data_IF_418990546221
#
_entry.id   IF_418990546221
#
_cell.length_a   1.000
_cell.length_b   1.000
_cell.length_c   1.000
_cell.angle_alpha   90.00
_cell.angle_beta   90.00
_cell.angle_gamma   90.00
#
_symmetry.space_group_name_H-M   'P 1'
#
loop_
_entity.id
_entity.type
_entity.pdbx_description
1 polymer ?
#
# COMPACT_ATOMS: atom_id res chain seq x y z
N UNK A 1 2.90 -62.81 26.78
CA UNK A 1 2.23 -62.21 25.28
C UNK A 1 0.96 -61.39 25.84
N UNK A 2 -0.06 -61.98 26.46
CA UNK A 2 -1.17 -61.41 26.38
C UNK A 2 -1.68 -59.82 27.12
N UNK A 3 -0.53 -59.74 28.11
CA UNK A 3 -0.34 -58.89 28.60
C UNK A 3 -0.46 -57.43 28.48
N UNK A 4 0.89 -57.72 27.67
CA UNK A 4 1.95 -57.05 26.77
C UNK A 4 0.39 -56.24 25.51
N UNK A 5 0.22 -57.19 24.89
CA UNK A 5 -0.72 -56.98 23.99
C UNK A 5 -2.15 -56.08 24.71
N UNK A 6 -2.56 -56.18 25.35
CA UNK A 6 -3.41 -55.91 26.17
C UNK A 6 -3.04 -54.05 26.35
N UNK A 7 -1.76 -54.08 27.47
CA UNK A 7 -1.42 -52.90 27.45
C UNK A 7 -0.92 -51.53 26.21
N UNK A 8 -0.20 -52.51 25.16
CA UNK A 8 -0.90 -52.30 23.76
C UNK A 8 -1.47 -51.53 23.66
N UNK A 9 -2.79 -52.12 23.24
CA UNK A 9 -3.48 -51.40 23.05
C UNK A 9 -4.47 -50.56 23.55
N UNK A 10 -4.46 -50.75 25.00
CA UNK A 10 -4.81 -49.70 26.08
C UNK A 10 -4.23 -48.58 25.77
N UNK A 11 -2.93 -48.42 25.54
CA UNK A 11 -1.91 -46.89 25.08
C UNK A 11 -2.53 -46.92 23.84
N UNK A 12 -2.83 -47.50 23.19
CA UNK A 12 -3.28 -46.94 21.58
C UNK A 12 -4.42 -46.03 21.75
N UNK A 13 -5.42 -46.93 22.58
CA UNK A 13 -6.78 -46.39 22.83
C UNK A 13 -6.78 -45.23 23.53
N UNK A 14 -5.98 -45.19 24.38
CA UNK A 14 -5.73 -43.65 25.30
C UNK A 14 -5.12 -42.52 24.34
N UNK A 15 -4.53 -42.72 23.50
CA UNK A 15 -3.87 -41.59 22.51
C UNK A 15 -4.86 -41.64 21.17
N UNK A 16 -5.60 -42.27 20.81
CA UNK A 16 -6.50 -41.91 19.84
C UNK A 16 -7.85 -41.11 20.43
N UNK A 17 -7.85 -41.11 21.95
CA UNK A 17 -8.67 -40.80 22.10
C UNK A 17 -8.47 -38.87 22.49
N UNK A 18 -7.23 -38.95 22.75
CA UNK A 18 -6.72 -37.74 23.39
C UNK A 18 -6.26 -36.80 22.17
N UNK A 19 -6.34 -37.70 21.12
CA UNK A 19 -5.94 -36.82 20.12
C UNK A 19 -7.78 -36.20 19.23
N UNK A 20 -8.76 -37.19 19.24
CA UNK A 20 -9.49 -36.79 18.86
C UNK A 20 -10.55 -35.73 19.89
N UNK A 21 -10.04 -35.30 21.08
CA UNK A 21 -10.37 -34.40 22.26
C UNK A 21 -9.74 -33.71 21.49
N UNK A 22 -8.40 -33.28 21.26
CA UNK A 22 -7.36 -32.29 20.95
C UNK A 22 -8.41 -31.62 19.62
N UNK A 23 -8.10 -32.45 18.58
CA UNK A 23 -8.82 -31.91 17.67
C UNK A 23 -10.12 -31.09 17.44
N UNK A 24 -11.27 -31.98 18.55
CA UNK A 24 -12.57 -31.69 18.87
C UNK A 24 -12.34 -30.05 19.32
N UNK A 25 -11.79 -29.64 20.36
CA UNK A 25 -11.53 -28.81 21.19
C UNK A 25 -10.48 -27.43 20.46
N UNK A 26 -9.83 -27.94 19.34
CA UNK A 26 -9.55 -26.72 18.27
C UNK A 26 -10.47 -26.10 17.64
N UNK A 27 -11.15 -27.11 16.88
CA UNK A 27 -12.50 -26.63 16.06
C UNK A 27 -13.43 -25.94 16.86
N UNK A 28 -13.90 -25.83 18.45
CA UNK A 28 -14.45 -25.14 19.04
C UNK A 28 -13.84 -24.44 18.95
N UNK A 29 -12.92 -23.80 19.54
CA UNK A 29 -12.33 -22.58 19.42
C UNK A 29 -11.78 -21.87 18.25
N UNK A 30 -11.85 -22.30 17.34
CA UNK A 30 -12.00 -21.94 15.90
C UNK A 30 -12.83 -21.18 15.53
N UNK A 31 -14.09 -22.24 15.82
CA UNK A 31 -15.82 -21.70 15.62
C UNK A 31 -15.98 -20.40 16.61
N UNK A 32 -15.82 -20.29 17.78
CA UNK A 32 -15.43 -19.39 18.60
C UNK A 32 -15.02 -17.91 18.16
N UNK A 33 -13.99 -18.45 17.85
CA UNK A 33 -13.11 -16.99 17.16
C UNK A 33 -13.74 -16.49 16.39
N UNK A 34 -14.05 -17.52 14.93
CA UNK A 34 -14.71 -16.84 13.59
C UNK A 34 -16.24 -16.21 14.05
N UNK A 35 -17.00 -17.30 14.92
CA UNK A 35 -18.25 -16.27 15.86
C UNK A 35 -17.95 -14.70 16.35
N UNK A 36 -16.88 -14.41 17.33
CA UNK A 36 -16.60 -13.20 17.94
C UNK A 36 -15.92 -12.12 16.96
N UNK A 37 -15.28 -13.04 16.03
CA UNK A 37 -14.79 -11.75 14.71
C UNK A 37 -15.65 -11.35 13.92
N UNK A 38 -16.96 -12.00 13.43
CA UNK A 38 -18.31 -11.80 13.15
C UNK A 38 -19.28 -10.20 13.67
N UNK A 39 -19.11 -10.35 15.07
CA UNK A 39 -19.59 -9.90 15.90
C UNK A 39 -19.04 -8.54 15.93
N UNK A 40 -17.81 -8.50 15.71
CA UNK A 40 -17.25 -7.25 15.95
C UNK A 40 -17.23 -6.75 15.04
N UNK A 41 -17.04 -7.06 13.44
CA UNK A 41 -17.36 -6.58 12.08
C UNK A 41 -18.35 -6.08 11.99
N UNK A 42 -19.87 -6.88 12.25
CA UNK A 42 -20.87 -6.67 12.28
C UNK A 42 -21.25 -4.90 13.42
N UNK A 43 -20.74 -5.44 14.20
CA UNK A 43 -20.94 -4.07 15.56
C UNK A 43 -20.21 -2.50 14.98
N UNK A 44 -18.91 -2.79 14.10
CA UNK A 44 -18.64 -1.82 13.36
C UNK A 44 -19.01 -1.19 12.41
N UNK A 45 -19.75 -1.95 11.76
CA UNK A 45 -21.06 -1.59 10.56
C UNK A 45 -22.25 -0.41 10.63
N UNK A 46 -22.35 -1.23 11.93
CA UNK A 46 -24.08 -0.23 12.69
C UNK A 46 -23.63 0.85 13.66
N UNK A 47 -22.89 1.92 13.17
CA UNK A 47 -22.85 3.53 13.89
C UNK A 47 -23.99 4.40 13.32
N UNK A 48 -24.75 4.62 14.03
CA UNK A 48 -25.92 5.11 13.98
C UNK A 48 -25.63 6.49 13.16
N UNK A 49 -26.81 6.98 12.55
CA UNK A 49 -26.81 7.65 11.46
C UNK A 49 -26.20 9.42 11.95
N UNK A 50 -25.45 10.32 11.95
CA UNK A 50 -25.31 11.48 12.31
C UNK A 50 -26.27 12.46 12.29
N UNK A 51 -26.44 12.86 13.21
CA UNK A 51 -27.34 13.98 13.73
C UNK A 51 -27.46 15.37 12.86
N UNK A 52 -27.90 15.95 11.57
CA UNK A 52 -28.35 16.53 11.10
C UNK A 52 -28.52 18.22 11.84
N UNK A 53 -27.97 19.04 12.41
CA UNK A 53 -28.12 20.03 12.75
C UNK A 53 -28.60 20.87 11.78
N UNK A 54 -29.68 21.58 12.07
CA UNK A 54 -30.52 22.52 11.17
C UNK A 54 -29.69 24.28 11.50
N UNK A 55 -29.89 25.32 10.37
CA UNK A 55 -29.21 26.34 10.67
C UNK A 55 -30.41 27.48 11.72
N UNK A 56 -29.62 28.30 12.08
CA UNK A 56 -30.30 29.63 12.80
C UNK A 56 -29.13 29.59 13.65
N UNK A 57 -28.72 31.07 14.10
CA UNK A 57 -29.63 32.27 14.27
C UNK A 57 -27.84 32.95 13.96
N UNK A 58 -28.29 34.52 13.36
CA UNK A 58 -26.82 35.55 13.68
C UNK A 58 -26.83 35.81 14.92
N UNK A 59 -25.69 36.16 15.38
CA UNK A 59 -24.79 36.50 16.40
C UNK A 59 -23.79 36.93 15.95
N UNK A 60 -24.01 38.48 16.71
CA UNK A 60 -22.92 40.03 16.41
C UNK A 60 -21.37 39.76 15.94
N UNK A 61 -20.73 40.06 15.43
CA UNK A 61 -19.37 40.02 15.47
C UNK A 61 -18.84 40.95 16.55
N UNK A 62 -18.16 39.43 17.52
CA UNK A 62 -17.31 39.74 18.62
C UNK A 62 -15.69 40.10 17.81
N UNK A 63 -14.96 40.97 18.09
CA UNK A 63 -13.53 40.84 17.00
C UNK A 63 -12.89 39.69 17.53
N UNK A 64 -11.71 39.28 16.56
CA UNK A 64 -11.22 38.28 16.63
C UNK A 64 -9.95 38.31 18.53
N UNK A 65 -9.98 37.41 19.06
CA UNK A 65 -9.33 37.09 19.71
C UNK A 65 -7.96 37.17 19.54
N UNK A 66 -6.87 38.00 20.34
CA UNK A 66 -5.38 38.03 19.48
C UNK A 66 -4.82 37.06 19.56
N UNK A 67 -3.94 36.84 18.56
CA UNK A 67 -3.04 35.63 17.86
C UNK A 67 -2.06 35.33 19.58
N UNK A 68 -1.79 34.11 19.82
CA UNK A 68 -0.58 33.90 20.81
C UNK A 68 0.23 33.36 19.96
N UNK A 69 1.25 34.09 20.45
CA UNK A 69 2.85 33.54 19.15
C UNK A 69 2.87 31.87 19.96
N UNK A 70 3.38 30.81 18.55
CA UNK A 70 3.75 29.55 19.23
C UNK A 70 4.76 29.47 20.26
N UNK A 71 4.71 28.36 21.34
CA UNK A 71 4.92 28.37 22.24
C UNK A 71 6.69 28.18 22.12
N UNK A 72 7.73 28.94 22.73
CA UNK A 72 8.89 29.15 22.51
C UNK A 72 9.35 27.65 22.51
N UNK A 73 10.05 27.54 21.26
CA UNK A 73 11.32 26.05 21.59
C UNK A 73 12.38 26.81 22.96
N UNK A 74 12.12 25.84 23.88
CA UNK A 74 13.09 25.64 24.96
C UNK A 74 14.64 25.58 24.42
N UNK A 75 15.24 26.57 24.31
CA UNK A 75 16.79 26.56 24.76
C UNK A 75 17.18 26.25 25.95
N UNK A 76 17.89 24.79 25.84
CA UNK A 76 18.78 25.02 27.21
C UNK A 76 19.73 25.48 27.70
N UNK A 77 19.34 26.43 28.35
CA UNK A 77 20.14 27.15 28.83
C UNK A 77 21.31 26.07 29.76
N UNK A 78 22.66 26.40 29.11
CA UNK A 78 24.10 26.24 29.76
C UNK A 78 24.27 24.51 29.84
N UNK A 79 25.65 24.73 28.54
CA UNK A 79 26.99 24.37 28.96
C UNK A 79 27.34 22.78 29.79
N UNK A 80 26.57 21.96 30.12
CA UNK A 80 26.14 20.77 31.10
C UNK A 80 25.33 19.72 29.89
N UNK A 81 24.69 19.92 29.35
CA UNK A 81 24.03 18.75 28.76
C UNK A 81 24.10 18.93 27.14
N UNK A 82 24.98 20.16 26.74
CA UNK A 82 24.77 19.56 25.06
C UNK A 82 26.16 18.55 24.74
N UNK A 83 26.46 17.98 25.31
CA UNK A 83 27.50 16.86 25.19
C UNK A 83 26.29 15.27 25.51
N UNK A 84 25.41 15.67 26.05
CA UNK A 84 24.41 14.39 26.44
C UNK A 84 23.21 14.76 25.11
N UNK A 85 23.08 15.39 24.49
CA UNK A 85 22.86 15.74 23.29
C UNK A 85 22.73 15.03 22.22
N UNK A 86 24.71 15.56 21.87
CA UNK A 86 25.34 15.42 21.30
C UNK A 86 25.48 13.81 21.04
N UNK A 87 25.89 13.40 22.11
CA UNK A 87 25.72 11.93 22.26
C UNK A 87 24.56 11.02 21.62
N UNK A 88 23.13 11.83 22.13
CA UNK A 88 22.15 10.70 21.86
C UNK A 88 21.97 11.19 20.27
N UNK A 89 22.21 12.11 20.01
CA UNK A 89 22.02 12.48 18.52
C UNK A 89 23.23 11.05 17.42
N UNK A 90 24.12 11.16 18.20
CA UNK A 90 25.32 9.83 17.69
C UNK A 90 24.95 8.81 18.04
N UNK A 91 24.17 8.27 18.83
CA UNK A 91 23.52 7.13 19.56
C UNK A 91 22.04 7.24 18.34
N UNK A 92 21.83 7.75 18.26
CA UNK A 92 20.60 7.77 17.39
C UNK A 92 20.95 7.76 15.56
N UNK A 93 22.10 8.31 15.41
CA UNK A 93 22.46 7.74 14.15
C UNK A 93 23.67 6.71 13.92
N UNK A 94 24.07 6.47 15.25
CA UNK A 94 25.08 5.10 15.14
C UNK A 94 23.62 3.70 15.49
N UNK A 95 22.43 4.29 15.81
CA UNK A 95 21.23 2.94 15.86
C UNK A 95 20.70 2.93 13.91
N UNK A 96 20.21 4.09 13.67
CA UNK A 96 19.82 4.38 12.56
C UNK A 96 20.88 3.14 11.45
N UNK A 97 22.27 3.64 11.73
CA UNK A 97 23.19 2.74 10.92
C UNK A 97 23.62 1.53 11.09
N UNK A 98 23.35 1.54 12.39
CA UNK A 98 23.13 -0.16 12.38
C UNK A 98 22.46 -1.21 11.92
N UNK A 99 20.46 -0.10 12.23
CA UNK A 99 19.89 -0.89 11.76
C UNK A 99 19.90 -1.15 10.03
N UNK A 100 20.49 -0.68 9.52
CA UNK A 100 20.82 -0.59 7.86
C UNK A 100 21.57 -1.45 7.99
N UNK A 101 22.50 -1.50 8.69
CA UNK A 101 23.71 -2.38 8.25
C UNK A 101 23.64 -3.99 8.70
N UNK A 102 22.29 -4.09 10.02
CA UNK A 102 21.63 -5.45 10.45
C UNK A 102 20.78 -5.74 9.43
N UNK A 103 19.57 -4.78 8.35
CA UNK A 103 18.94 -5.39 7.67
C UNK A 103 19.66 -5.54 6.68
N UNK A 104 21.08 -5.12 5.99
CA UNK A 104 21.51 -5.14 5.29
C UNK A 104 22.61 -7.03 5.25
N UNK A 105 22.74 -6.95 6.73
CA UNK A 105 23.25 -8.41 6.78
C UNK A 105 22.53 -9.55 6.94
N UNK A 106 21.32 -9.51 7.54
CA UNK A 106 19.85 -9.90 7.48
C UNK A 106 19.30 -10.00 5.79
N UNK A 107 19.92 -9.53 4.90
CA UNK A 107 19.51 -9.40 3.45
C UNK A 107 18.35 -8.85 3.73
N UNK A 108 17.61 -7.90 4.68
CA UNK A 108 16.56 -7.47 4.81
C UNK A 108 16.14 -6.30 4.35
N UNK A 109 16.97 -6.00 2.75
CA UNK A 109 16.66 -4.80 2.45
C UNK A 109 15.13 -4.19 1.69
N UNK A 110 14.20 -3.57 2.11
CA UNK A 110 13.24 -2.94 2.25
C UNK A 110 12.43 -3.55 0.59
N UNK A 111 13.32 -3.09 -0.43
CA UNK A 111 13.34 -3.70 -1.54
C UNK A 111 13.19 -4.95 -1.92
N UNK A 112 13.71 -5.80 -1.38
CA UNK A 112 13.12 -7.22 -1.30
C UNK A 112 12.52 -7.87 -0.87
N UNK A 113 11.52 -7.06 0.19
CA UNK A 113 9.97 -7.30 0.49
C UNK A 113 8.96 -7.16 -0.18
N UNK A 114 9.07 -5.90 -1.02
CA UNK A 114 8.13 -5.19 -1.53
C UNK A 114 7.37 -6.05 -2.80
N UNK A 115 8.38 -6.93 -3.44
CA UNK A 115 7.60 -7.79 -4.56
C UNK A 115 7.47 -9.10 -4.07
N UNK A 116 7.83 -9.78 -3.03
CA UNK A 116 7.00 -10.84 -2.26
C UNK A 116 5.89 -10.31 -1.83
N UNK A 117 5.69 -8.85 -1.18
CA UNK A 117 4.04 -8.70 -0.83
C UNK A 117 3.46 -8.42 -1.89
N UNK A 118 3.51 -7.99 -3.15
CA UNK A 118 3.15 -7.73 -4.48
C UNK A 118 2.63 -9.05 -5.09
N UNK A 119 3.81 -9.86 -5.19
CA UNK A 119 3.45 -11.15 -5.85
C UNK A 119 2.32 -12.52 -4.60
N UNK A 120 2.56 -11.67 -3.33
CA UNK A 120 2.13 -12.53 -2.37
C UNK A 120 0.30 -12.02 -3.15
N UNK A 121 -0.07 -10.64 -3.03
CA UNK A 121 -1.38 -10.44 -3.23
C UNK A 121 -1.84 -10.70 -4.49
N UNK A 122 -1.01 -10.94 -5.87
CA UNK A 122 -0.74 -10.94 -7.15
C UNK A 122 -1.50 -12.42 -7.36
N UNK A 123 -1.09 -13.43 -6.33
CA UNK A 123 -0.65 -14.80 -6.26
C UNK A 123 -2.09 -15.21 -5.84
N UNK A 124 -2.27 -15.02 -4.77
CA UNK A 124 -3.82 -14.88 -3.75
C UNK A 124 -4.72 -14.07 -4.62
N UNK A 125 -4.84 -14.11 -5.88
CA UNK A 125 -6.15 -13.51 -6.77
C UNK A 125 -7.02 -12.24 -5.76
N UNK A 126 -6.24 -11.18 -4.81
CA UNK A 126 -7.25 -10.77 -4.29
C UNK A 126 -7.36 -9.31 -4.42
N UNK A 127 -6.46 -8.89 -5.73
CA UNK A 127 -6.75 -7.96 -6.36
C UNK A 127 -7.84 -8.42 -7.84
N UNK A 128 -7.94 -9.89 -8.20
CA UNK A 128 -9.16 -10.00 -9.29
C UNK A 128 -10.01 -11.18 -8.65
N UNK A 129 -9.92 -11.62 -7.81
CA UNK A 129 -11.78 -12.41 -7.09
C UNK A 129 -12.31 -11.14 -6.47
N UNK A 130 -12.14 -10.17 -6.23
CA UNK A 130 -13.60 -9.32 -6.09
C UNK A 130 -13.86 -8.61 -7.02
N UNK A 131 -13.43 -8.70 -8.54
CA UNK A 131 -13.70 -8.38 -9.52
C UNK A 131 -14.44 -8.71 -10.61
N UNK A 132 -14.58 -10.58 -9.71
CA UNK A 132 -15.74 -11.26 -10.43
C UNK A 132 -16.77 -11.07 -9.95
N UNK A 133 -16.97 -11.10 -8.45
CA UNK A 133 -17.86 -11.24 -7.66
C UNK A 133 -18.45 -9.78 -7.17
N UNK A 134 -18.11 -8.82 -7.49
CA UNK A 134 -18.47 -7.52 -7.91
C UNK A 134 -18.54 -6.69 -8.77
N UNK A 135 -19.70 -6.84 -9.78
CA UNK A 135 -20.18 -6.31 -11.20
C UNK A 135 -20.20 -4.78 -11.14
N UNK A 136 -19.32 -3.92 -9.93
CA UNK A 136 -19.46 -2.16 -9.81
C UNK A 136 -18.62 -1.96 -9.16
N UNK A 137 -16.81 -3.08 -8.92
CA UNK A 137 -15.62 -2.47 -8.29
C UNK A 137 -15.02 -1.47 -9.36
N UNK A 138 -15.02 0.06 -8.98
CA UNK A 138 -13.87 1.18 -10.01
C UNK A 138 -12.36 0.12 -9.26
N UNK A 139 -11.94 -0.03 -10.58
CA UNK A 139 -10.36 -0.85 -10.95
C UNK A 139 -9.73 0.75 -10.48
N UNK A 140 -9.23 0.95 -9.31
CA UNK A 140 -8.04 1.89 -9.32
C UNK A 140 -6.88 1.60 -9.29
N UNK A 141 -6.29 2.36 -10.54
CA UNK A 141 -4.91 2.18 -10.92
C UNK A 141 -4.06 3.11 -10.29
N UNK A 142 -2.86 2.60 -9.59
CA UNK A 142 -2.47 3.57 -8.92
C UNK A 142 -0.74 3.29 -9.76
N UNK A 143 0.16 4.50 -9.94
CA UNK A 143 1.33 4.85 -10.09
C UNK A 143 1.82 5.49 -9.25
N UNK A 144 3.10 5.00 -8.89
CA UNK A 144 3.65 5.71 -7.63
C UNK A 144 5.51 6.28 -8.19
N UNK A 145 5.79 6.22 -9.08
CA UNK A 145 7.15 6.79 -9.27
C UNK A 145 6.52 8.06 -10.43
N UNK A 146 6.74 7.88 -11.61
CA UNK A 146 6.83 9.17 -12.88
C UNK A 146 5.78 8.43 -13.90
N UNK A 147 4.98 9.51 -14.23
CA UNK A 147 3.99 9.33 -15.29
C UNK A 147 5.26 9.78 -16.69
N UNK A 148 5.02 8.70 -17.61
CA UNK A 148 5.86 9.56 -19.20
C UNK A 148 5.08 10.23 -19.38
N UNK A 149 5.40 11.14 -20.35
CA UNK A 149 4.79 11.67 -21.44
C UNK A 149 4.16 10.80 -22.37
N UNK A 150 3.25 11.29 -22.74
CA UNK A 150 3.09 10.77 -23.87
C UNK A 150 2.00 8.88 -23.64
N UNK A 151 1.98 9.11 -22.29
CA UNK A 151 0.84 7.32 -21.88
C UNK A 151 -0.50 7.63 -22.47
N UNK A 152 -1.49 8.87 -22.05
CA UNK A 152 -2.60 8.70 -22.37
C UNK A 152 -2.31 9.11 -23.87
N UNK A 153 -1.75 10.52 -24.57
CA UNK A 153 -1.46 10.90 -25.52
C UNK A 153 -1.34 10.30 -27.00
N UNK A 154 -0.38 9.24 -26.42
CA UNK A 154 -0.21 7.76 -27.32
C UNK A 154 -0.52 6.32 -26.92
N UNK A 155 -1.63 6.44 -26.47
CA UNK A 155 -2.45 5.18 -25.97
C UNK A 155 -2.05 3.51 -26.68
N UNK A 156 -2.33 3.83 -27.56
CA UNK A 156 -1.68 2.96 -28.71
C UNK A 156 -0.29 2.19 -28.43
N UNK A 157 0.56 3.47 -28.30
CA UNK A 157 2.36 2.49 -27.90
C UNK A 157 2.22 2.02 -26.44
N UNK A 158 1.59 2.47 -25.47
CA UNK A 158 1.49 2.41 -24.12
C UNK A 158 0.95 1.30 -23.93
N UNK A 159 0.02 0.52 -24.68
CA UNK A 159 -0.95 -0.38 -25.03
C UNK A 159 0.19 -1.06 -25.82
N UNK A 160 0.87 -1.16 -26.91
CA UNK A 160 1.48 -2.13 -27.35
C UNK A 160 2.94 -2.54 -26.17
N UNK A 161 3.67 -1.12 -25.23
CA UNK A 161 4.61 -1.49 -24.38
C UNK A 161 4.23 -2.31 -22.78
N UNK A 162 2.43 -2.57 -22.89
CA UNK A 162 2.10 -3.11 -21.36
C UNK A 162 1.82 -4.95 -22.33
N UNK A 163 1.50 -4.50 -23.41
CA UNK A 163 1.66 -6.20 -24.10
C UNK A 163 2.70 -7.26 -23.48
N UNK A 164 3.94 -6.10 -24.52
CA UNK A 164 5.02 -6.55 -24.02
C UNK A 164 5.70 -7.26 -22.50
N UNK A 165 5.30 -6.21 -21.85
CA UNK A 165 5.59 -6.19 -20.27
C UNK A 165 4.88 -7.49 -19.57
N UNK A 166 3.78 -7.81 -20.39
CA UNK A 166 2.83 -8.85 -19.79
C UNK A 166 3.48 -9.90 -20.36
N UNK A 167 4.04 -10.16 -21.66
CA UNK A 167 4.66 -11.27 -21.87
C UNK A 167 5.92 -11.61 -21.57
N UNK A 168 6.79 -10.47 -21.26
CA UNK A 168 7.94 -10.67 -20.67
C UNK A 168 8.35 -11.32 -19.26
N UNK A 169 6.90 -10.67 -18.67
CA UNK A 169 6.72 -11.72 -17.09
C UNK A 169 6.04 -13.07 -17.28
N UNK A 170 5.11 -13.16 -18.58
CA UNK A 170 4.90 -14.27 -18.51
C UNK A 170 5.98 -15.54 -18.57
N UNK A 171 6.65 -15.08 -19.57
CA UNK A 171 8.07 -16.08 -19.72
C UNK A 171 8.70 -16.01 -18.82
N UNK A 172 9.12 -14.64 -17.87
CA UNK A 172 9.78 -14.95 -16.30
C UNK A 172 9.56 -16.25 -15.80
N UNK A 173 8.31 -16.09 -15.58
CA UNK A 173 7.02 -17.10 -14.61
C UNK A 173 7.33 -18.00 -15.39
N UNK A 174 7.24 -18.79 -16.53
CA UNK A 174 7.77 -20.01 -17.35
C UNK A 174 9.10 -20.81 -17.12
N UNK A 175 9.57 -19.83 -16.37
CA UNK A 175 11.40 -20.08 -16.52
C UNK A 175 12.30 -20.19 -17.89
N UNK A 176 11.89 -19.15 -18.38
CA UNK A 176 12.68 -19.07 -20.06
C UNK A 176 13.42 -18.29 -19.94
N UNK A 177 13.82 -17.25 -18.93
CA UNK A 177 14.87 -17.06 -18.51
C UNK A 177 15.88 -17.21 -18.10
N UNK A 178 15.77 -18.97 -17.56
CA UNK A 178 16.92 -20.00 -17.02
C UNK A 178 17.58 -20.63 -18.30
N UNK A 179 17.12 -20.50 -19.52
CA UNK A 179 17.43 -21.31 -20.61
C UNK A 179 18.54 -20.25 -21.35
N UNK A 180 18.26 -19.03 -21.14
CA UNK A 180 18.88 -17.91 -21.85
C UNK A 180 20.19 -17.66 -21.10
N UNK A 181 21.21 -17.91 -22.04
CA UNK A 181 22.35 -17.26 -21.89
C UNK A 181 22.58 -15.97 -21.01
N UNK A 182 23.86 -16.11 -19.63
CA UNK A 182 23.85 -15.09 -18.71
C UNK A 182 23.37 -13.53 -19.13
N UNK A 183 24.49 -13.01 -20.12
CA UNK A 183 24.57 -12.02 -20.54
C UNK A 183 22.56 -11.28 -21.19
N UNK A 184 22.11 -12.04 -21.74
CA UNK A 184 20.68 -11.97 -22.83
C UNK A 184 19.37 -11.69 -21.40
N UNK A 185 19.79 -13.05 -20.21
CA UNK A 185 19.22 -13.43 -19.32
C UNK A 185 19.07 -11.79 -18.59
N UNK A 186 20.11 -11.23 -18.48
CA UNK A 186 20.71 -9.55 -17.59
C UNK A 186 19.90 -8.28 -18.45
N UNK A 187 19.96 -8.74 -19.67
CA UNK A 187 19.22 -7.54 -20.31
C UNK A 187 17.56 -7.68 -20.33
N UNK A 188 17.39 -8.68 -20.63
CA UNK A 188 15.88 -8.89 -20.19
C UNK A 188 15.00 -8.79 -18.73
N UNK A 189 15.97 -8.80 -17.42
CA UNK A 189 15.81 -8.69 -16.63
C UNK A 189 15.79 -7.33 -16.17
N UNK A 190 17.25 -6.26 -16.74
CA UNK A 190 16.80 -5.22 -16.24
C UNK A 190 15.56 -4.49 -17.31
N UNK A 191 15.11 -4.56 -18.50
CA UNK A 191 13.81 -4.25 -19.14
C UNK A 191 12.60 -4.55 -18.23
N UNK A 192 12.68 -5.77 -18.00
CA UNK A 192 11.54 -5.78 -17.18
C UNK A 192 11.73 -5.17 -15.76
N UNK A 193 12.72 -5.12 -15.25
CA UNK A 193 12.52 -3.87 -13.97
C UNK A 193 12.19 -2.59 -14.55
N UNK A 194 12.82 -2.28 -15.41
CA UNK A 194 12.18 -0.70 -16.06
C UNK A 194 10.93 -0.54 -16.39
N UNK A 195 10.44 -1.69 -16.88
CA UNK A 195 8.91 -1.68 -17.45
C UNK A 195 8.13 -1.92 -15.79
N UNK A 196 8.36 -2.38 -15.29
CA UNK A 196 7.50 -2.84 -14.06
C UNK A 196 7.32 -1.80 -13.15
N UNK A 197 8.61 -0.64 -13.25
CA UNK A 197 8.60 0.65 -12.57
C UNK A 197 7.43 1.64 -12.94
N UNK A 198 7.31 1.45 -14.29
CA UNK A 198 6.41 2.46 -14.90
C UNK A 198 5.27 2.23 -15.12
N UNK A 199 5.25 1.14 -15.51
CA UNK A 199 3.81 0.59 -16.34
C UNK A 199 3.21 -0.51 -15.07
N UNK A 200 4.12 -0.91 -13.67
CA UNK A 200 3.23 -1.61 -12.85
C UNK A 200 2.11 -1.21 -12.49
N UNK A 201 1.66 -0.31 -12.23
CA UNK A 201 0.20 0.34 -11.96
C UNK A 201 -0.28 -0.22 -12.66
N UNK A 202 -0.36 0.26 -14.12
CA UNK A 202 -1.40 0.18 -15.19
C UNK A 202 -1.18 -0.94 -15.76
N UNK A 203 -0.88 -2.21 -15.01
CA UNK A 203 -0.80 -3.18 -15.55
C UNK A 203 -1.90 -4.10 -16.27
N UNK A 204 -3.69 -3.40 -15.87
CA UNK A 204 -4.22 -4.49 -15.89
C UNK A 204 -5.17 -3.21 -16.93
N UNK A 205 -5.29 -2.08 -17.01
CA UNK A 205 -5.87 -0.95 -17.92
C UNK A 205 -5.97 -1.75 -19.35
N UNK A 206 -7.17 -1.60 -19.56
CA UNK A 206 -7.58 -2.60 -21.31
C UNK A 206 -8.01 -1.12 -21.56
N UNK A 207 -8.06 -0.38 -21.46
CA UNK A 207 -8.70 1.18 -22.20
C UNK A 207 -8.30 2.28 -20.97
N UNK A 208 -8.54 3.61 -21.97
CA UNK A 208 -8.42 5.12 -21.18
C UNK A 208 -9.04 4.95 -19.90
N UNK A 209 -8.76 5.65 -18.96
CA UNK A 209 -9.19 6.02 -17.52
C UNK A 209 -10.05 6.45 -17.54
N UNK A 210 -11.36 6.24 -17.24
CA UNK A 210 -12.94 7.04 -16.66
C UNK A 210 -12.03 8.60 -15.87
N UNK A 211 -11.77 8.31 -14.88
CA UNK A 211 -11.40 9.42 -13.52
C UNK A 211 -9.68 9.26 -13.34
N UNK A 212 -9.44 10.45 -13.37
CA UNK A 212 -7.27 10.23 -12.90
C UNK A 212 -7.84 11.70 -11.49
N UNK A 213 -7.36 10.89 -10.70
CA UNK A 213 -6.63 11.36 -9.31
C UNK A 213 -5.43 11.74 -9.66
N UNK A 214 -4.93 13.10 -9.19
CA UNK A 214 -3.89 13.58 -8.95
C UNK A 214 -3.34 13.91 -7.86
N UNK A 215 -1.82 13.51 -7.13
CA UNK A 215 -2.02 13.73 -5.92
C UNK A 215 -0.40 14.74 -6.38
N UNK A 216 -0.22 15.83 -6.06
CA UNK A 216 0.45 17.15 -5.96
C UNK A 216 0.78 17.50 -7.75
N UNK A 217 0.37 18.62 -7.87
CA UNK A 217 0.08 19.38 -8.77
C UNK A 217 1.03 19.68 -9.58
N UNK A 218 2.28 20.00 -8.82
CA UNK A 218 3.74 20.21 -9.56
C UNK A 218 4.56 19.62 -10.18
N UNK A 219 4.39 17.95 -9.06
CA UNK A 219 5.19 17.13 -10.01
C UNK A 219 4.32 16.38 -11.11
N UNK A 220 3.19 16.78 -10.85
CA UNK A 220 2.13 15.61 -12.11
C UNK A 220 1.73 16.76 -13.07
N UNK A 221 2.37 17.72 -13.74
CA UNK A 221 1.86 19.09 -14.25
C UNK A 221 1.33 18.12 -15.68
N UNK A 222 2.23 17.11 -16.09
CA UNK A 222 2.28 16.71 -17.35
C UNK A 222 1.02 15.77 -17.63
N UNK A 223 0.93 15.49 -16.82
CA UNK A 223 -0.40 14.46 -16.23
C UNK A 223 -1.58 15.05 -16.58
N UNK A 224 -1.72 16.15 -15.78
CA UNK A 224 -2.77 17.02 -15.82
C UNK A 224 -3.03 17.34 -17.13
N UNK A 225 -1.91 17.68 -17.85
CA UNK A 225 -2.53 18.74 -19.20
C UNK A 225 -2.30 17.43 -20.57
N UNK A 226 -2.10 16.59 -20.23
CA UNK A 226 -2.32 14.74 -20.90
C UNK A 226 -4.43 14.66 -20.82
N UNK A 227 -4.33 15.37 -19.41
CA UNK A 227 -6.08 14.97 -19.02
C UNK A 227 -6.78 15.78 -19.56
N UNK A 228 -6.57 17.03 -19.70
CA UNK A 228 -7.07 18.11 -20.16
C UNK A 228 -7.36 17.87 -21.88
N UNK A 229 -5.99 17.41 -22.28
CA UNK A 229 -6.26 17.29 -24.15
C UNK A 229 -7.02 16.19 -24.51
N UNK A 230 -7.55 15.17 -23.67
CA UNK A 230 -8.14 14.50 -24.12
C UNK A 230 -10.16 14.75 -23.31
N UNK A 231 -10.16 15.13 -22.14
CA UNK A 231 -11.24 15.99 -21.88
C UNK A 231 -11.64 14.73 -20.42
N UNK A 232 -10.53 14.33 -20.31
CA UNK A 232 -10.71 13.29 -18.69
C UNK A 232 -11.05 14.13 -17.50
N UNK A 233 -11.82 13.50 -17.06
CA UNK A 233 -12.39 14.54 -15.47
C UNK A 233 -11.04 14.31 -14.70
N UNK A 234 -10.84 15.14 -14.09
CA UNK A 234 -9.82 15.20 -12.96
C UNK A 234 -10.14 15.63 -11.61
N UNK A 235 -9.61 14.75 -10.86
CA UNK A 235 -9.78 15.36 -9.33
C UNK A 235 -8.19 15.65 -8.98
N UNK A 236 -8.25 16.67 -8.50
CA UNK A 236 -6.68 16.97 -7.79
C UNK A 236 -6.52 17.52 -6.59
N UNK A 237 -5.55 16.92 -5.62
CA UNK A 237 -4.99 17.37 -4.53
C UNK A 237 -4.58 18.60 -4.77
N UNK A 238 -4.83 19.64 -4.36
CA UNK A 238 -4.48 21.40 -4.42
C UNK A 238 -3.82 21.78 -3.37
N UNK A 239 -2.57 21.80 -3.06
CA UNK A 239 -1.78 22.83 -2.01
C UNK A 239 -1.52 24.45 -2.48
N UNK A 240 -1.04 25.42 -1.70
CA UNK A 240 -0.92 26.76 -1.72
C UNK A 240 -0.29 27.45 -2.68
N UNK A 241 0.57 26.78 -3.51
CA UNK A 241 1.08 26.59 -4.62
C UNK A 241 1.11 26.12 -6.02
N UNK A 242 -0.05 25.61 -5.60
CA UNK A 242 -0.67 25.43 -7.29
C UNK A 242 -1.59 26.24 -8.00
N UNK A 243 -2.19 26.22 -8.97
CA UNK A 243 -3.20 26.73 -9.80
C UNK A 243 -4.29 25.83 -10.08
N UNK A 244 -5.47 26.13 -9.46
CA UNK A 244 -6.39 25.56 -9.22
C UNK A 244 -6.94 25.61 -10.90
N UNK A 245 -7.02 26.46 -11.66
CA UNK A 245 -7.67 26.52 -13.03
C UNK A 245 -7.55 25.17 -13.36
N UNK A 246 -6.24 24.35 -13.48
CA UNK A 246 -6.00 23.02 -14.20
C UNK A 246 -7.10 21.82 -13.63
N UNK A 247 -7.49 21.64 -12.79
CA UNK A 247 -8.40 20.46 -12.66
C UNK A 247 -10.01 20.95 -12.06
N UNK A 248 -10.76 19.86 -12.37
CA UNK A 248 -11.94 19.76 -12.40
C UNK A 248 -12.20 19.67 -11.14
N UNK A 249 -11.87 19.16 -10.71
CA UNK A 249 -12.66 18.61 -8.73
C UNK A 249 -11.01 19.24 -8.18
N UNK A 250 -11.21 19.81 -6.81
CA UNK A 250 -9.96 20.22 -6.50
C UNK A 250 -9.86 19.89 -4.86
N UNK A 251 -9.06 19.47 -4.36
CA UNK A 251 -9.66 18.91 -2.70
C UNK A 251 -8.27 19.38 -2.10
N UNK A 252 -8.22 20.91 -1.75
CA UNK A 252 -7.48 21.52 -1.10
C UNK A 252 -6.73 20.69 0.14
N UNK A 253 -5.66 20.57 0.14
CA UNK A 253 -4.51 19.28 0.99
C UNK A 253 -3.16 20.00 1.34
N UNK A 254 -2.30 19.59 2.14
CA UNK A 254 -1.48 19.71 2.55
C UNK A 254 -0.33 18.57 1.41
N UNK A 255 0.40 18.81 0.56
CA UNK A 255 0.90 17.47 0.21
C UNK A 255 2.66 17.65 0.47
N UNK A 256 2.70 18.78 1.56
CA UNK A 256 4.08 18.66 2.07
C UNK A 256 4.30 17.92 3.24
N UNK A 257 3.52 16.85 3.62
CA UNK A 257 3.49 16.30 4.97
C UNK A 257 3.79 14.87 4.67
N UNK A 258 4.72 14.62 4.92
CA UNK A 258 5.25 13.14 4.83
C UNK A 258 5.50 12.48 6.33
N UNK A 259 4.98 11.68 6.67
CA UNK A 259 4.48 11.12 8.03
C UNK A 259 5.27 9.81 8.30
#
# INVERSE_FOLDING_TARGET
>A
MVVVVIVVVAVAVVVVVAVVVVVAVVAIVVVVVAAAVVVTVVAVFVSPPAVISQPHKNIAVNSPPPVQPPPAKFEPAGDRFAFFWEAIAKAQNVHASVDEYVANWLGLDQSRYQWALNDYYESKGMLLTTASSLEGLAVIMLIKKMWLGGMLTNWFTTETRLHKFRDLRMEQRAGRLVRLPKRDAAVVKRQLSHLQTYLGGIKYMTGLPDIVIVVDQHEEYTTLRECITFGIPTICLIDTNCDPDLADIRIPANDGAIA
#
